data_IF_228290705586
#
_entry.id   IF_228290705586
#
_cell.length_a   1.000
_cell.length_b   1.000
_cell.length_c   1.000
_cell.angle_alpha   90.00
_cell.angle_beta   90.00
_cell.angle_gamma   90.00
#
_symmetry.space_group_name_H-M   'P 1'
#
loop_
_entity.id
_entity.type
_entity.pdbx_description
1 polymer ?
#
# COMPACT_ATOMS: atom_id res chain seq x y z
N UNK A 1 3.89 -20.42 4.96
CA UNK A 1 3.67 -19.57 6.00
C UNK A 1 3.69 -18.95 5.12
N UNK A 2 1.85 -17.94 5.74
CA UNK A 2 1.23 -16.65 5.15
C UNK A 2 2.17 -15.58 4.74
N UNK A 3 1.77 -15.00 3.83
CA UNK A 3 2.33 -13.87 3.47
C UNK A 3 1.91 -12.41 4.68
N UNK A 4 2.86 -11.71 5.10
CA UNK A 4 2.46 -10.59 6.13
C UNK A 4 1.38 -9.34 5.32
N UNK A 5 0.08 -9.23 6.49
CA UNK A 5 -1.28 -8.26 6.09
C UNK A 5 -0.33 -7.03 5.70
N UNK A 6 0.81 -6.45 5.76
CA UNK A 6 1.38 -5.41 5.40
C UNK A 6 1.83 -5.32 4.23
N UNK A 7 2.57 -6.36 3.86
CA UNK A 7 3.06 -6.72 2.35
C UNK A 7 2.51 -6.90 1.69
N UNK A 8 1.12 -7.71 2.20
CA UNK A 8 -0.21 -7.91 0.91
C UNK A 8 -1.01 -6.35 0.22
N UNK A 9 -0.95 -5.52 1.62
CA UNK A 9 -1.48 -4.29 1.45
C UNK A 9 -0.77 -3.17 0.85
N UNK A 10 0.62 -3.04 0.77
CA UNK A 10 1.81 -2.43 0.40
C UNK A 10 1.71 -2.99 -0.77
N UNK A 11 1.39 -4.37 -1.75
CA UNK A 11 1.52 -4.40 -2.45
C UNK A 11 0.34 -4.29 -3.63
N UNK A 12 -1.20 -4.44 -2.92
CA UNK A 12 -2.29 -3.58 -3.61
C UNK A 12 -2.49 -2.68 -3.81
N UNK A 13 -1.85 -1.50 -2.61
CA UNK A 13 -1.95 -0.18 -3.03
C UNK A 13 -0.69 0.35 -4.12
N UNK A 14 0.17 0.05 -4.33
CA UNK A 14 1.19 -0.44 -5.48
C UNK A 14 0.60 -0.82 -6.71
N UNK A 15 -0.30 -1.28 -6.83
CA UNK A 15 -1.05 -1.44 -8.07
C UNK A 15 -1.90 -0.46 -8.60
N UNK A 16 -3.16 -0.14 -7.53
CA UNK A 16 -3.45 1.49 -7.37
C UNK A 16 -3.02 2.32 -7.88
N UNK A 17 -1.81 2.93 -7.52
CA UNK A 17 -1.38 4.32 -7.34
C UNK A 17 0.23 3.68 -9.13
N UNK A 18 -0.43 2.86 -9.84
CA UNK A 18 0.54 2.39 -11.06
C UNK A 18 1.81 2.00 -10.55
N UNK A 19 2.31 1.37 -9.71
CA UNK A 19 3.17 0.65 -9.18
C UNK A 19 4.34 1.19 -7.86
N UNK A 20 5.34 0.71 -7.66
CA UNK A 20 6.07 0.82 -6.54
C UNK A 20 7.19 2.28 -6.27
N UNK A 21 6.88 2.65 -7.42
CA UNK A 21 7.60 4.01 -7.82
C UNK A 21 7.20 5.53 -7.41
N UNK A 22 5.53 5.24 -7.79
CA UNK A 22 4.71 6.58 -7.39
C UNK A 22 4.22 6.09 -6.08
N UNK A 23 3.89 5.01 -5.18
CA UNK A 23 3.75 4.39 -4.24
C UNK A 23 4.85 5.22 -2.96
N UNK A 24 6.47 4.76 -3.74
CA UNK A 24 7.25 5.59 -2.84
C UNK A 24 7.26 6.53 -2.88
N UNK A 25 6.66 7.60 -3.77
CA UNK A 25 6.90 9.47 -3.84
C UNK A 25 5.63 9.37 -2.98
N UNK A 26 4.34 8.99 -3.08
CA UNK A 26 3.37 9.47 -1.89
C UNK A 26 3.62 9.32 -0.88
N UNK A 27 4.14 8.13 -0.60
CA UNK A 27 4.26 7.62 0.85
C UNK A 27 6.04 8.62 1.60
N UNK A 28 6.22 9.02 0.43
CA UNK A 28 7.54 9.63 0.55
C UNK A 28 9.00 8.59 1.79
N UNK A 29 9.01 7.45 1.47
CA UNK A 29 9.60 6.15 1.88
C UNK A 29 10.47 6.32 1.38
N UNK A 30 11.75 5.43 1.99
CA UNK A 30 13.38 4.98 1.12
C UNK A 30 12.86 3.70 0.44
N UNK A 31 14.00 3.55 -0.49
CA UNK A 31 13.55 2.68 -1.48
C UNK A 31 13.75 1.34 -0.42
N UNK A 32 15.31 1.47 0.42
CA UNK A 32 15.21 0.46 1.36
C UNK A 32 14.15 -0.01 2.20
N UNK A 33 13.44 0.98 2.72
CA UNK A 33 12.30 1.00 4.01
C UNK A 33 11.25 -0.13 2.81
N UNK A 34 10.56 0.60 1.70
CA UNK A 34 9.93 -0.31 0.71
C UNK A 34 10.39 -1.38 0.39
N UNK A 35 11.59 -1.95 -0.12
CA UNK A 35 11.81 -3.45 -0.07
C UNK A 35 11.56 -4.29 0.98
N UNK A 36 11.93 -3.55 2.42
CA UNK A 36 12.09 -4.54 3.65
C UNK A 36 10.54 -5.02 4.19
N UNK A 37 9.41 -3.30 3.46
CA UNK A 37 8.05 -3.93 3.48
C UNK A 37 7.32 -4.88 2.91
N UNK A 38 8.12 -4.95 1.53
CA UNK A 38 7.56 -5.92 0.34
C UNK A 38 8.01 -7.39 0.70
N UNK A 39 9.11 -7.70 1.03
CA UNK A 39 9.46 -8.78 1.77
C UNK A 39 8.89 -9.02 3.18
N UNK A 40 8.06 -8.71 3.67
CA UNK A 40 8.02 -8.56 5.07
C UNK A 40 8.99 -8.72 6.08
N UNK A 41 10.24 -7.96 5.82
CA UNK A 41 11.43 -8.36 6.71
C UNK A 41 11.41 -6.85 7.70
N UNK A 42 10.39 -5.97 7.57
CA UNK A 42 10.10 -4.82 8.27
C UNK A 42 8.69 -4.47 8.48
N UNK A 43 7.87 -3.97 9.69
CA UNK A 43 7.05 -3.41 9.69
C UNK A 43 6.89 -2.10 9.35
N UNK A 44 6.16 -1.60 8.09
CA UNK A 44 5.67 -0.12 8.14
C UNK A 44 5.01 0.99 9.43
N UNK A 45 5.35 1.72 9.80
CA UNK A 45 5.08 2.86 10.39
C UNK A 45 3.43 2.48 10.34
N UNK A 46 2.63 2.81 11.89
CA UNK A 46 0.96 2.80 11.71
C UNK A 46 0.72 3.58 10.87
N UNK A 47 1.47 4.77 10.50
CA UNK A 47 1.15 5.95 9.62
C UNK A 47 1.28 5.88 8.66
N UNK A 48 2.62 5.21 7.80
CA UNK A 48 2.05 4.61 6.23
C UNK A 48 1.44 3.26 6.40
N UNK A 49 1.28 2.48 7.12
CA UNK A 49 0.14 1.52 6.96
C UNK A 49 -1.34 2.00 6.76
N UNK A 50 -1.92 3.32 8.03
CA UNK A 50 -3.26 3.76 7.89
C UNK A 50 -2.96 4.70 6.19
N UNK A 51 -2.01 5.25 5.74
CA UNK A 51 -2.59 6.06 4.49
C UNK A 51 -2.29 4.62 3.50
N UNK A 52 -1.56 3.48 3.45
CA UNK A 52 -1.72 2.82 2.82
C UNK A 52 -3.95 2.07 2.66
N UNK A 53 -4.04 1.97 3.76
CA UNK A 53 -5.38 1.57 4.16
C UNK A 53 -6.54 2.52 3.14
N UNK A 54 -6.15 3.69 3.62
CA UNK A 54 -7.45 4.77 2.72
C UNK A 54 -6.96 4.86 1.40
N UNK A 55 -5.55 4.70 1.00
CA UNK A 55 -5.72 4.69 -0.50
C UNK A 55 -6.68 3.31 -0.99
N UNK A 56 -6.43 1.92 -0.69
CA UNK A 56 -7.40 0.81 -1.11
C UNK A 56 -8.82 1.47 -0.52
N UNK A 57 -9.23 1.92 0.10
CA UNK A 57 -10.84 2.00 0.45
C UNK A 57 -11.25 3.39 -0.66
N UNK A 58 -10.52 4.42 -1.23
CA UNK A 58 -10.29 5.10 -2.10
C UNK A 58 -10.72 4.55 -2.98
N UNK A 59 -9.90 3.73 -3.65
CA UNK A 59 -10.07 3.04 -4.99
C UNK A 59 -11.29 1.99 -4.97
N UNK A 60 -11.65 1.73 -4.04
CA UNK A 60 -12.91 0.93 -3.72
C UNK A 60 -13.98 1.45 -4.20
N UNK A 61 -13.86 2.74 -3.22
CA UNK A 61 -15.34 3.80 -3.52
C UNK A 61 -15.25 3.98 -5.29
N UNK A 62 -14.26 4.53 -5.85
CA UNK A 62 -14.31 5.07 -7.34
C UNK A 62 -14.52 3.60 -7.81
N UNK A 63 -14.42 2.36 -7.92
CA UNK A 63 -14.67 1.17 -8.18
C UNK A 63 -16.31 0.54 -7.72
N UNK A 64 -16.70 1.19 -7.04
CA UNK A 64 -18.17 0.81 -6.29
C UNK A 64 -18.75 1.96 -7.08
N UNK A 65 -19.30 2.17 -8.15
CA UNK A 65 -19.98 3.22 -8.92
C UNK A 65 -21.80 3.27 -7.73
N UNK A 66 -22.14 4.02 -7.58
CA UNK A 66 -23.57 4.09 -6.45
C UNK A 66 -24.68 3.29 -7.18
N UNK A 67 -25.31 2.51 -6.53
CA UNK A 67 -26.58 1.73 -6.88
C UNK A 67 -27.54 3.00 -7.81
N UNK A 68 -27.74 2.70 -8.62
CA UNK A 68 -28.79 3.81 -9.52
C UNK A 68 -30.04 3.57 -9.30
#
# INVERSE_FOLDING_TARGET
MSEPVQSRVLRRAARVVGGYGPLQQQLNASREDMISWIRGAAVPPLATFAQLVELLLDAGELGRSPPV
#
